data_IF_114537892093
#
_entry.id   IF_114537892093
#
_cell.length_a   1.000
_cell.length_b   1.000
_cell.length_c   1.000
_cell.angle_alpha   90.00
_cell.angle_beta   90.00
_cell.angle_gamma   90.00
#
_symmetry.space_group_name_H-M   'P 1'
#
loop_
_entity.id
_entity.type
_entity.pdbx_description
1 polymer ?
#
# COMPACT_ATOMS: atom_id res chain seq x y z
N UNK A 1 -13.43 -1.33 6.36
CA UNK A 1 -13.16 -0.09 6.58
C UNK A 1 -12.46 1.11 5.85
N UNK A 2 -11.89 0.39 4.57
CA UNK A 2 -11.26 1.79 3.35
C UNK A 2 -12.12 1.84 2.39
N UNK A 3 -13.27 1.20 2.23
CA UNK A 3 -13.90 1.09 0.74
C UNK A 3 -13.70 0.69 -0.93
N UNK A 4 -12.02 -0.17 -0.35
CA UNK A 4 -11.09 -0.74 -1.43
C UNK A 4 -12.36 -1.60 -2.16
N UNK A 5 -13.22 -1.50 -2.32
CA UNK A 5 -13.74 -2.99 -2.74
C UNK A 5 -14.42 -2.64 -3.82
N UNK A 6 -14.89 -2.69 -5.22
CA UNK A 6 -15.41 -2.13 -5.85
C UNK A 6 -16.74 -3.37 -6.50
N UNK A 7 -18.21 -3.42 -6.94
CA UNK A 7 -18.66 -4.67 -7.69
C UNK A 7 -18.60 -4.37 -8.60
N UNK A 8 -18.29 -5.23 -9.90
CA UNK A 8 -17.95 -5.09 -11.35
C UNK A 8 -19.35 -5.13 -11.92
N UNK A 9 -19.64 -4.11 -12.54
CA UNK A 9 -20.99 -4.06 -13.30
C UNK A 9 -21.68 -4.99 -14.08
N UNK A 10 -20.87 -5.47 -14.72
CA UNK A 10 -21.49 -6.31 -16.00
C UNK A 10 -20.64 -7.95 -15.40
N UNK A 11 -19.49 -8.07 -14.72
CA UNK A 11 -19.55 -9.74 -14.20
C UNK A 11 -19.91 -9.88 -12.79
N UNK A 12 -20.84 -8.89 -11.80
CA UNK A 12 -20.92 -8.92 -10.47
C UNK A 12 -20.46 -9.65 -9.89
N UNK A 13 -19.02 -9.09 -9.37
CA UNK A 13 -17.98 -10.43 -9.03
C UNK A 13 -17.99 -8.84 -8.31
N UNK A 14 -16.66 -8.86 -7.21
CA UNK A 14 -15.90 -8.02 -6.54
C UNK A 14 -14.95 -8.02 -6.62
N UNK A 15 -14.45 -6.72 -7.27
CA UNK A 15 -13.18 -6.52 -7.48
C UNK A 15 -12.48 -5.40 -6.63
N UNK A 16 -10.58 -5.48 -6.16
CA UNK A 16 -10.62 -4.90 -5.52
C UNK A 16 -9.07 -4.52 -6.11
N UNK A 17 -7.90 -4.03 -5.70
CA UNK A 17 -6.39 -3.83 -5.71
C UNK A 17 -5.79 -5.03 -5.80
N UNK A 18 -5.05 -5.61 -6.66
CA UNK A 18 -4.62 -6.96 -6.95
C UNK A 18 -2.80 -6.55 -6.11
N UNK A 19 -2.75 -5.15 -6.13
CA UNK A 19 -1.25 -5.24 -6.00
C UNK A 19 -0.14 -4.89 -7.53
N UNK A 20 -0.56 -5.04 -8.60
CA UNK A 20 0.03 -5.38 -9.73
C UNK A 20 0.82 -6.70 -9.54
N UNK A 21 -0.22 -7.83 -8.81
CA UNK A 21 0.51 -9.31 -9.15
C UNK A 21 1.13 -9.83 -10.08
N UNK A 22 0.79 -9.42 -11.29
CA UNK A 22 1.34 -9.86 -12.40
C UNK A 22 2.80 -9.11 -13.14
N UNK A 23 2.99 -7.82 -12.46
CA UNK A 23 3.90 -7.28 -12.22
C UNK A 23 4.82 -7.77 -11.57
N UNK A 24 4.82 -8.05 -10.04
CA UNK A 24 5.77 -8.14 -8.83
C UNK A 24 6.31 -9.47 -9.28
N UNK A 25 5.51 -10.05 -9.68
CA UNK A 25 5.88 -11.85 -10.30
C UNK A 25 7.09 -11.69 -11.00
N UNK A 26 6.76 -10.56 -11.94
CA UNK A 26 8.30 -10.52 -12.91
C UNK A 26 9.34 -9.99 -12.08
N UNK A 27 9.35 -9.37 -11.05
CA UNK A 27 10.33 -8.86 -10.31
C UNK A 27 10.15 -6.79 -10.83
N UNK A 28 8.95 -6.80 -11.11
CA UNK A 28 9.08 -5.48 -11.52
C UNK A 28 8.34 -4.76 -10.49
N UNK A 29 8.21 -3.38 -10.10
CA UNK A 29 7.45 -2.44 -9.42
C UNK A 29 5.67 -2.26 -9.56
N UNK A 30 4.62 -2.23 -8.38
CA UNK A 30 3.58 -1.80 -8.96
C UNK A 30 3.26 -0.68 -10.07
N UNK A 31 2.22 -0.77 -10.75
CA UNK A 31 2.17 0.47 -12.06
C UNK A 31 1.95 2.13 -11.35
N UNK A 32 1.64 1.54 -9.92
CA UNK A 32 1.14 2.89 -8.87
C UNK A 32 2.76 3.52 -8.17
N UNK A 33 3.25 3.04 -8.05
CA UNK A 33 5.05 3.18 -7.48
C UNK A 33 5.35 3.60 -8.74
N UNK A 34 5.72 2.78 -9.91
CA UNK A 34 6.76 3.62 -10.96
C UNK A 34 5.37 4.72 -12.03
N UNK A 35 4.39 5.35 -11.64
CA UNK A 35 3.96 6.04 -12.43
C UNK A 35 4.44 7.61 -11.29
N UNK A 36 4.79 7.06 -10.10
CA UNK A 36 4.65 7.99 -9.11
C UNK A 36 5.86 9.00 -9.50
N UNK A 37 5.45 10.37 -9.89
CA UNK A 37 6.94 11.46 -10.75
C UNK A 37 7.48 11.77 -9.75
N UNK A 38 7.01 11.61 -8.09
CA UNK A 38 7.94 12.65 -7.04
C UNK A 38 8.43 11.35 -6.55
N UNK A 39 8.30 10.06 -6.67
CA UNK A 39 8.51 9.22 -5.67
C UNK A 39 8.42 8.68 -4.71
N UNK A 40 7.67 9.46 -4.09
CA UNK A 40 7.09 8.92 -2.72
C UNK A 40 6.11 8.00 -2.22
N UNK A 41 5.94 7.08 -3.20
CA UNK A 41 5.57 5.49 -3.26
C UNK A 41 6.49 4.05 -2.90
N UNK A 42 7.08 4.05 -1.93
CA UNK A 42 7.69 3.22 -1.90
C UNK A 42 7.23 1.74 -1.45
N UNK A 43 7.83 0.76 -2.09
CA UNK A 43 7.63 -0.47 -2.46
C UNK A 43 8.35 -1.54 -2.17
N UNK A 44 8.50 -2.88 -1.12
CA UNK A 44 9.09 -3.56 -0.65
C UNK A 44 8.36 -4.38 0.42
N UNK A 45 9.30 -5.55 0.43
CA UNK A 45 8.75 -6.63 1.29
C UNK A 45 9.38 -6.37 2.95
N UNK A 46 8.48 -6.29 3.63
CA UNK A 46 8.77 -5.62 5.01
C UNK A 46 9.17 -6.35 5.94
N UNK A 47 9.45 -8.06 5.60
CA UNK A 47 9.74 -9.47 6.22
C UNK A 47 11.66 -9.55 5.96
N UNK A 48 12.01 -8.50 4.92
CA UNK A 48 13.47 -8.30 4.03
C UNK A 48 14.15 -6.91 4.80
N UNK A 49 14.95 -6.99 5.48
CA UNK A 49 15.51 -6.09 6.46
C UNK A 49 16.25 -4.93 5.63
N UNK A 50 16.41 -5.48 4.14
CA UNK A 50 17.23 -4.94 3.29
C UNK A 50 16.19 -4.48 2.40
N UNK A 51 14.95 -4.63 2.45
CA UNK A 51 14.09 -3.81 1.73
C UNK A 51 13.94 -2.13 2.12
N UNK A 52 13.77 -0.88 1.43
CA UNK A 52 13.43 0.64 1.42
C UNK A 52 12.56 0.49 2.30
N UNK A 53 11.01 -0.61 1.74
CA UNK A 53 10.41 0.01 2.92
C UNK A 53 10.63 -1.05 4.63
N UNK A 54 11.45 -1.46 4.52
CA UNK A 54 11.59 -2.26 5.99
C UNK A 54 12.36 -1.25 6.44
N UNK A 55 13.42 -0.64 6.20
CA UNK A 55 14.57 0.48 6.73
C UNK A 55 13.70 1.55 7.25
N UNK A 56 12.79 2.02 6.37
CA UNK A 56 11.47 3.26 6.54
C UNK A 56 11.06 3.18 7.63
N UNK A 57 10.37 1.84 7.78
CA UNK A 57 9.31 1.52 8.51
C UNK A 57 9.74 1.50 9.89
N UNK A 58 11.33 0.74 10.23
CA UNK A 58 12.01 1.01 11.05
C UNK A 58 13.01 2.17 11.66
N UNK A 59 13.05 3.37 10.81
CA UNK A 59 14.01 4.41 11.49
C UNK A 59 13.07 5.87 11.60
N UNK A 60 11.89 5.29 11.07
CA UNK A 60 10.84 6.35 11.10
C UNK A 60 9.53 6.56 11.56
N UNK A 61 9.03 7.91 12.11
CA UNK A 61 7.39 7.87 12.45
C UNK A 61 6.32 7.68 11.51
N UNK A 62 6.43 6.28 10.77
CA UNK A 62 4.81 5.96 10.75
C UNK A 62 3.90 6.02 11.13
N UNK A 63 2.43 5.85 10.67
CA UNK A 63 1.25 5.72 10.76
C UNK A 63 0.81 4.90 9.36
N UNK A 64 -0.31 4.15 10.17
CA UNK A 64 -1.17 3.59 9.11
C UNK A 64 -2.69 3.83 9.31
N UNK A 65 -3.51 4.02 8.28
CA UNK A 65 -4.99 4.67 8.03
C UNK A 65 -6.28 3.71 8.79
N UNK A 66 -7.00 4.35 9.09
CA UNK A 66 -8.24 4.01 10.55
C UNK A 66 -7.39 2.68 11.43
N UNK A 67 -6.36 2.85 11.97
CA UNK A 67 -5.97 2.02 13.10
C UNK A 67 -7.14 1.35 13.65
N UNK A 68 -7.81 2.29 14.36
CA UNK A 68 -8.87 1.31 15.29
C UNK A 68 -9.70 0.65 14.90
N UNK A 69 -10.10 0.23 13.19
CA UNK A 69 -10.39 -0.89 13.17
C UNK A 69 -9.62 -2.39 13.20
N UNK A 70 -8.27 -1.69 13.48
CA UNK A 70 -7.39 -3.11 14.15
C UNK A 70 -7.19 -4.19 12.73
N UNK A 71 -7.29 -3.81 11.50
CA UNK A 71 -7.17 -4.61 10.24
C UNK A 71 -5.28 -4.61 9.61
N UNK A 72 -5.05 -3.72 10.76
CA UNK A 72 -3.69 -4.19 11.06
C UNK A 72 -2.89 -4.06 9.32
N UNK A 73 -2.89 -3.00 8.78
CA UNK A 73 -2.77 -2.60 6.99
C UNK A 73 -1.40 -2.69 6.87
N UNK A 74 -1.42 -2.73 5.51
CA UNK A 74 0.44 -2.89 5.44
C UNK A 74 0.66 -1.76 4.33
N UNK A 75 0.03 -0.43 4.36
CA UNK A 75 0.27 0.71 3.56
C UNK A 75 0.76 1.52 4.49
N UNK A 76 1.95 2.17 4.83
CA UNK A 76 2.24 2.90 5.64
C UNK A 76 2.67 4.12 5.30
N UNK A 77 2.41 5.69 6.06
CA UNK A 77 2.07 6.94 6.24
C UNK A 77 3.28 8.13 6.58
N UNK A 78 4.02 8.06 6.16
CA UNK A 78 4.70 8.95 6.90
C UNK A 78 4.02 10.79 6.88
N UNK A 79 3.89 11.08 8.44
CA UNK A 79 3.21 12.16 8.24
C UNK A 79 1.73 12.29 8.23
N UNK A 80 0.85 11.32 8.33
CA UNK A 80 -0.51 11.18 8.30
C UNK A 80 -0.87 12.03 9.60
N UNK A 81 -1.72 13.12 8.58
CA UNK A 81 -2.57 14.06 9.33
C UNK A 81 -3.82 13.23 10.03
N UNK A 82 -4.49 14.01 11.45
CA UNK A 82 -5.28 13.72 11.77
C UNK A 82 -6.81 13.73 10.65
N UNK A 83 -7.04 14.66 10.14
CA UNK A 83 -8.12 15.06 9.06
C UNK A 83 -8.35 13.94 7.94
N UNK A 84 -7.22 13.27 8.16
CA UNK A 84 -7.70 12.18 7.08
C UNK A 84 -8.02 10.75 7.89
N UNK A 85 -8.24 10.60 8.78
CA UNK A 85 -8.81 9.25 9.53
C UNK A 85 -9.63 9.02 9.27
#
# INVERSE_FOLDING_TARGET
PFGTRFFHPVYKTAEKCTFCYHRITKGMNPACVDACAFGVRKWGDIRDPDSEVSRIVRTERVSVLKEEYGTKPHAFYIGLDMIVR
#
